data_IF_963562857094
#
_entry.id   IF_963562857094
#
_cell.length_a   1.000
_cell.length_b   1.000
_cell.length_c   1.000
_cell.angle_alpha   90.00
_cell.angle_beta   90.00
_cell.angle_gamma   90.00
#
_symmetry.space_group_name_H-M   'P 1'
#
loop_
_entity.id
_entity.type
_entity.pdbx_description
1 polymer ?
#
# COMPACT_ATOMS: atom_id res chain seq x y z
N UNK A 1 7.26 5.63 8.96
CA UNK A 1 5.69 5.66 8.92
C UNK A 1 4.64 5.57 10.59
N UNK A 2 4.01 6.81 10.42
CA UNK A 2 3.12 6.43 11.52
C UNK A 2 2.01 5.04 11.08
N UNK A 3 1.56 4.19 12.60
CA UNK A 3 1.09 3.18 11.72
C UNK A 3 -0.68 4.09 10.88
N UNK A 4 -1.29 5.33 11.75
CA UNK A 4 -1.96 5.93 10.87
C UNK A 4 -1.92 6.54 9.06
N UNK A 5 -0.75 6.66 9.21
CA UNK A 5 -0.17 7.25 7.85
C UNK A 5 0.16 5.50 7.03
N UNK A 6 0.17 4.20 7.59
CA UNK A 6 0.15 2.94 6.91
C UNK A 6 -1.08 2.59 6.26
N UNK A 7 -1.99 3.04 7.11
CA UNK A 7 -3.36 2.81 7.10
C UNK A 7 -3.93 3.68 5.55
N UNK A 8 -3.82 4.63 5.62
CA UNK A 8 -3.92 5.76 5.25
C UNK A 8 -3.37 5.66 3.42
N UNK A 9 -2.18 5.11 3.51
CA UNK A 9 -1.25 4.65 2.31
C UNK A 9 -2.23 3.09 1.75
N UNK A 10 -2.82 2.58 3.06
CA UNK A 10 -3.44 1.09 1.94
C UNK A 10 -4.94 1.26 1.36
N UNK A 11 -5.17 2.34 2.46
CA UNK A 11 -6.79 2.87 1.74
C UNK A 11 -6.30 3.61 0.33
N UNK A 12 -5.44 3.93 0.13
CA UNK A 12 -4.92 5.06 -1.48
C UNK A 12 -4.95 3.95 -2.45
N UNK A 13 -3.93 2.88 -1.83
CA UNK A 13 -3.46 2.24 -2.52
C UNK A 13 -4.98 0.98 -3.10
N UNK A 14 -5.65 0.61 -2.47
CA UNK A 14 -6.73 0.18 -2.60
C UNK A 14 -7.93 0.30 -3.55
N UNK A 15 -7.94 1.91 -3.49
CA UNK A 15 -8.79 2.39 -4.17
C UNK A 15 -7.89 2.42 -5.63
N UNK A 16 -7.13 2.55 -6.37
CA UNK A 16 -6.40 2.01 -7.40
C UNK A 16 -6.84 0.64 -7.83
N UNK A 17 -6.83 -0.18 -7.07
CA UNK A 17 -7.29 -1.75 -6.72
C UNK A 17 -8.74 -1.90 -7.36
N UNK A 18 -9.36 -0.64 -6.87
CA UNK A 18 -10.88 -1.17 -7.02
C UNK A 18 -11.18 -0.20 -7.87
N UNK A 19 -10.30 0.58 -8.91
CA UNK A 19 -10.22 0.92 -10.46
C UNK A 19 -9.93 0.46 -11.53
N UNK A 20 -9.51 -1.23 -10.97
CA UNK A 20 -9.16 -2.13 -12.33
C UNK A 20 -7.29 -2.15 -12.12
N UNK A 21 -6.53 -1.31 -11.02
CA UNK A 21 -5.17 -1.50 -11.05
C UNK A 21 -4.92 -3.10 -10.64
N UNK A 22 -3.58 -3.76 -11.20
CA UNK A 22 -3.13 -4.62 -10.55
C UNK A 22 -2.56 -4.45 -8.89
N UNK A 23 -2.65 -5.29 -8.03
CA UNK A 23 -2.38 -5.21 -6.73
C UNK A 23 -0.72 -5.01 -6.16
N UNK A 24 -0.16 -5.66 -6.79
CA UNK A 24 1.06 -6.13 -6.60
C UNK A 24 1.47 -4.42 -7.90
N UNK A 25 1.12 -4.12 -9.01
CA UNK A 25 1.77 -3.00 -9.34
C UNK A 25 0.78 -1.61 -9.16
N UNK A 26 -0.16 -1.37 -7.91
CA UNK A 26 0.12 -0.18 -7.19
C UNK A 26 0.75 -0.18 -6.26
N UNK A 27 0.91 -1.28 -5.24
CA UNK A 27 2.07 -1.61 -4.10
C UNK A 27 3.42 -0.91 -4.71
N UNK A 28 4.30 -1.59 -5.66
CA UNK A 28 5.43 -1.22 -6.31
C UNK A 28 5.37 0.11 -6.88
N UNK A 29 4.46 0.76 -7.30
CA UNK A 29 4.42 2.62 -7.68
C UNK A 29 4.39 3.01 -6.46
N UNK A 30 3.03 2.97 -5.62
CA UNK A 30 3.19 3.67 -4.15
C UNK A 30 5.11 3.45 -3.36
N UNK A 31 5.36 2.07 -3.40
CA UNK A 31 6.92 1.60 -2.66
C UNK A 31 7.88 3.06 -3.71
N UNK A 32 7.58 2.66 -5.06
CA UNK A 32 8.84 3.89 -5.52
C UNK A 32 8.92 5.37 -5.57
N UNK A 33 7.63 5.46 -5.09
CA UNK A 33 6.74 7.07 -4.62
C UNK A 33 7.04 7.70 -2.92
N UNK A 34 7.06 6.30 -2.52
CA UNK A 34 6.86 6.28 -0.85
C UNK A 34 8.46 6.77 -0.61
N UNK A 35 8.87 8.01 -0.21
CA UNK A 35 10.84 8.08 -0.19
C UNK A 35 10.88 8.21 1.69
N UNK A 36 9.56 8.04 2.39
CA UNK A 36 9.53 7.76 3.53
C UNK A 36 9.25 6.78 4.07
N UNK A 37 8.79 5.68 3.65
CA UNK A 37 8.41 4.29 3.57
C UNK A 37 9.91 3.67 3.68
N UNK A 38 10.09 2.88 5.04
CA UNK A 38 11.44 1.41 4.89
C UNK A 38 10.75 0.30 4.54
N UNK A 39 11.62 -0.56 4.47
CA UNK A 39 11.60 -1.62 4.16
C UNK A 39 9.70 -2.33 5.08
N UNK A 40 10.53 -2.47 6.23
CA UNK A 40 8.99 -2.79 7.30
C UNK A 40 7.89 -1.74 6.88
N UNK A 41 7.89 -0.89 6.91
CA UNK A 41 6.56 0.05 6.42
C UNK A 41 6.00 -0.04 5.08
N UNK A 42 7.12 -0.50 4.02
CA UNK A 42 6.37 -1.05 3.12
C UNK A 42 5.90 -2.65 2.88
N UNK A 43 6.41 -3.44 4.03
CA UNK A 43 5.40 -4.88 4.37
C UNK A 43 4.71 -4.93 4.77
N UNK A 44 4.46 -3.57 6.00
CA UNK A 44 3.17 -3.37 6.37
C UNK A 44 1.67 -3.14 5.73
N UNK A 45 1.70 -2.37 4.73
CA UNK A 45 1.26 -1.55 4.20
C UNK A 45 1.31 -2.95 2.89
N UNK A 46 1.57 -3.72 2.41
CA UNK A 46 1.28 -4.56 1.58
C UNK A 46 0.49 -5.60 2.34
N UNK A 47 0.70 -6.41 3.54
CA UNK A 47 -0.15 -7.04 4.14
C UNK A 47 -1.16 -6.15 4.61
N UNK A 48 -1.33 -5.14 5.34
CA UNK A 48 -2.83 -4.60 5.34
C UNK A 48 -3.65 -4.55 3.71
N UNK A 49 -2.99 -4.34 2.71
CA UNK A 49 -3.83 -4.53 1.30
C UNK A 49 -3.99 -6.08 1.19
N UNK A 50 -3.22 -7.13 0.91
CA UNK A 50 -3.84 -8.01 0.56
C UNK A 50 -4.62 -8.57 2.00
N UNK A 51 -4.72 -8.74 3.02
CA UNK A 51 -5.57 -8.70 3.77
C UNK A 51 -7.04 -8.21 3.39
N UNK A 52 -6.88 -7.06 3.36
CA UNK A 52 -7.88 -6.80 3.08
C UNK A 52 -9.06 -7.16 1.50
N UNK A 53 -7.40 -7.93 0.55
CA UNK A 53 -8.53 -8.15 -0.52
C UNK A 53 -8.41 -9.82 -0.41
N UNK A 54 -8.51 -10.54 0.81
CA UNK A 54 -8.92 -11.93 1.03
C UNK A 54 -9.87 -11.85 1.11
#
# INVERSE_FOLDING_TARGET
MTPSARLSAAIEILDRVLAGASAEQALTNWGRASRFAGSGDRAAVRDLVFEALR
#
